data_IF_540629741068
#
_entry.id   IF_540629741068
#
_cell.length_a   1.000
_cell.length_b   1.000
_cell.length_c   1.000
_cell.angle_alpha   90.00
_cell.angle_beta   90.00
_cell.angle_gamma   90.00
#
_symmetry.space_group_name_H-M   'P 1'
#
loop_
_entity.id
_entity.type
_entity.pdbx_description
1 polymer ?
#
# COMPACT_ATOMS: atom_id res chain seq x y z
N UNK A 1 -10.54 -0.99 34.37
CA UNK A 1 -9.77 -0.68 33.03
C UNK A 1 -10.20 -1.37 32.22
N UNK A 2 -10.20 -3.12 32.72
CA UNK A 2 -9.41 -4.14 31.61
C UNK A 2 -11.11 -4.37 30.65
N UNK A 3 -11.90 -4.22 30.91
CA UNK A 3 -13.18 -4.18 29.97
C UNK A 3 -13.38 -3.08 28.46
N UNK A 4 -12.78 -1.87 29.50
CA UNK A 4 -12.72 -0.51 28.08
C UNK A 4 -11.70 -1.04 27.25
N UNK A 5 -10.83 -1.61 27.88
CA UNK A 5 -9.41 -1.84 27.22
C UNK A 5 -9.84 -3.21 26.00
N UNK A 6 -10.43 -4.39 26.62
CA UNK A 6 -11.20 -5.24 25.54
C UNK A 6 -12.42 -4.91 24.59
N UNK A 7 -12.76 -3.97 24.51
CA UNK A 7 -14.13 -3.37 23.91
C UNK A 7 -13.53 -2.47 23.05
N UNK A 8 -12.12 -1.91 23.23
CA UNK A 8 -11.22 -0.86 21.89
C UNK A 8 -10.77 -1.84 21.03
N UNK A 9 -10.33 -3.06 21.42
CA UNK A 9 -9.74 -4.16 21.18
C UNK A 9 -10.63 -4.95 19.79
N UNK A 10 -11.62 -5.05 20.76
CA UNK A 10 -12.59 -5.82 19.57
C UNK A 10 -12.82 -4.83 18.50
N UNK A 11 -13.57 -3.87 18.85
CA UNK A 11 -13.92 -2.63 18.23
C UNK A 11 -12.82 -2.43 16.87
N UNK A 12 -11.33 -2.18 17.32
CA UNK A 12 -10.11 -2.19 16.76
C UNK A 12 -10.36 -3.35 15.41
N UNK A 13 -10.40 -4.73 15.78
CA UNK A 13 -10.71 -5.44 14.93
C UNK A 13 -11.56 -5.32 14.57
N UNK A 14 -12.75 -5.62 14.56
CA UNK A 14 -13.98 -5.74 13.53
C UNK A 14 -13.60 -4.19 12.69
N UNK A 15 -13.27 -2.83 12.79
CA UNK A 15 -12.98 -1.93 11.56
C UNK A 15 -11.93 -2.73 10.99
N UNK A 16 -10.88 -3.09 11.58
CA UNK A 16 -9.78 -3.77 10.49
C UNK A 16 -10.40 -5.22 9.25
N UNK A 17 -11.10 -5.56 9.75
CA UNK A 17 -11.66 -6.59 9.20
C UNK A 17 -12.18 -5.95 7.76
N UNK A 18 -13.23 -4.70 8.31
CA UNK A 18 -14.37 -4.13 6.98
C UNK A 18 -13.13 -3.20 6.33
N UNK A 19 -12.39 -2.64 6.77
CA UNK A 19 -11.01 -1.69 6.36
C UNK A 19 -10.38 -2.44 4.90
N UNK A 20 -10.11 -3.95 5.34
CA UNK A 20 -9.64 -5.12 4.84
C UNK A 20 -9.90 -5.42 3.49
N UNK A 21 -11.60 -5.57 3.76
CA UNK A 21 -12.14 -5.55 2.78
C UNK A 21 -13.00 -4.84 1.50
N UNK A 22 -12.86 -3.85 2.17
CA UNK A 22 -13.05 -2.62 1.31
C UNK A 22 -11.65 -2.06 0.78
N UNK A 23 -10.50 -2.24 1.41
CA UNK A 23 -9.25 -2.04 0.38
C UNK A 23 -9.21 -3.46 -0.60
N UNK A 24 -9.12 -4.57 -0.19
CA UNK A 24 -8.59 -5.28 -1.13
C UNK A 24 -9.59 -5.59 -2.14
N UNK A 25 -11.30 -4.83 -1.85
CA UNK A 25 -11.82 -4.98 -3.13
C UNK A 25 -11.44 -3.57 -4.28
N UNK A 26 -10.83 -2.69 -3.69
CA UNK A 26 -10.28 -2.03 -4.74
C UNK A 26 -9.07 -1.85 -4.96
N UNK A 27 -7.95 -2.11 -4.59
CA UNK A 27 -7.21 -3.01 -5.25
C UNK A 27 -7.17 -3.83 -5.63
N UNK A 28 -7.81 -5.03 -5.60
CA UNK A 28 -8.29 -6.14 -6.82
C UNK A 28 -8.62 -5.84 -8.21
N UNK A 29 -9.05 -4.45 -8.75
CA UNK A 29 -9.45 -4.22 -9.83
C UNK A 29 -8.22 -3.83 -10.57
N UNK A 30 -7.41 -3.23 -9.69
CA UNK A 30 -6.00 -2.55 -10.20
C UNK A 30 -5.23 -3.98 -11.26
N UNK A 31 -5.31 -5.39 -10.83
CA UNK A 31 -4.06 -6.61 -10.99
C UNK A 31 -5.43 -7.51 -11.53
N UNK A 32 -6.44 -7.50 -10.83
CA UNK A 32 -7.12 -8.29 -12.05
C UNK A 32 -8.18 -8.33 -12.91
N UNK A 33 -8.28 -6.81 -13.49
CA UNK A 33 -9.18 -6.85 -14.79
C UNK A 33 -8.67 -7.10 -16.39
N UNK A 34 -7.08 -7.09 -15.87
CA UNK A 34 -6.96 -7.49 -17.10
C UNK A 34 -6.67 -9.18 -17.34
N UNK A 35 -6.79 -9.66 -16.84
CA UNK A 35 -6.63 -11.10 -16.95
C UNK A 35 -8.31 -11.48 -17.00
N UNK A 36 -9.36 -11.09 -16.08
CA UNK A 36 -10.34 -11.24 -16.40
C UNK A 36 -11.06 -10.85 -17.76
N UNK A 37 -10.49 -9.33 -18.35
CA UNK A 37 -11.04 -8.69 -19.34
C UNK A 37 -10.13 -9.73 -20.73
N UNK A 38 -9.17 -9.93 -20.76
CA UNK A 38 -8.86 -11.04 -21.81
C UNK A 38 -9.01 -12.00 -21.92
N UNK A 39 -9.68 -12.80 -20.65
CA UNK A 39 -10.43 -14.26 -20.65
C UNK A 39 -9.15 -15.42 -21.01
N UNK A 40 -8.56 -15.03 -20.15
CA UNK A 40 -7.15 -15.56 -20.22
C UNK A 40 -7.09 -16.80 -19.57
N UNK A 41 -8.09 -16.46 -18.00
CA UNK A 41 -8.61 -17.13 -17.07
C UNK A 41 -10.39 -17.14 -16.63
N UNK A 42 -10.79 -18.33 -16.13
CA UNK A 42 -12.01 -18.10 -15.41
C UNK A 42 -12.12 -17.52 -14.44
N UNK A 43 -13.41 -16.48 -14.07
CA UNK A 43 -13.33 -15.65 -12.81
C UNK A 43 -12.81 -16.09 -11.41
N UNK A 44 -13.51 -17.51 -11.20
CA UNK A 44 -13.02 -18.24 -10.33
C UNK A 44 -11.25 -18.08 -10.15
N UNK A 45 -10.74 -19.02 -11.22
CA UNK A 45 -9.24 -19.39 -10.91
C UNK A 45 -8.44 -17.70 -10.66
N UNK A 46 -8.88 -16.71 -11.46
CA UNK A 46 -8.20 -15.30 -10.70
C UNK A 46 -8.56 -15.09 -9.79
N UNK A 47 -9.65 -15.10 -8.60
CA UNK A 47 -9.71 -14.62 -7.86
C UNK A 47 -8.99 -15.87 -6.53
N UNK A 48 -9.07 -17.05 -6.69
CA UNK A 48 -8.24 -17.82 -5.82
C UNK A 48 -6.85 -17.28 -6.01
N UNK A 49 -6.40 -17.44 -7.28
CA UNK A 49 -4.61 -17.13 -7.20
C UNK A 49 -4.18 -15.83 -6.59
N UNK A 50 -5.36 -14.56 -6.76
CA UNK A 50 -5.16 -13.71 -6.05
C UNK A 50 -5.29 -13.46 -4.65
N UNK A 51 -6.16 -14.06 -4.20
CA UNK A 51 -6.34 -14.06 -2.93
C UNK A 51 -5.15 -15.04 -2.15
N UNK A 52 -4.50 -16.02 -2.85
CA UNK A 52 -3.33 -16.87 -2.20
C UNK A 52 -1.99 -15.95 -1.98
N UNK A 53 -2.31 -14.73 -3.61
CA UNK A 53 -0.84 -13.60 -3.45
C UNK A 53 -1.14 -12.67 -2.46
N UNK A 54 -2.36 -12.47 -2.25
CA UNK A 54 -2.58 -11.39 -1.29
C UNK A 54 -2.28 -11.49 0.32
N UNK A 55 -2.78 -12.81 0.58
CA UNK A 55 -2.25 -13.60 1.59
C UNK A 55 -1.06 -13.90 2.04
N UNK A 56 0.07 -14.20 0.83
CA UNK A 56 1.72 -14.00 1.13
C UNK A 56 2.30 -12.88 1.24
N UNK A 57 1.68 -12.16 0.44
CA UNK A 57 2.27 -10.71 0.32
C UNK A 57 1.97 -9.74 2.02
N UNK A 58 0.63 -9.85 2.25
CA UNK A 58 -0.07 -9.81 4.30
C UNK A 58 1.27 -9.97 5.19
N UNK A 59 2.11 -11.63 4.74
CA UNK A 59 2.71 -12.19 5.79
C UNK A 59 3.87 -11.26 5.13
N UNK A 60 4.53 -10.69 4.23
CA UNK A 60 5.85 -10.68 4.23
C UNK A 60 5.50 -9.12 4.17
N UNK A 61 4.72 -8.46 4.88
CA UNK A 61 4.23 -6.71 4.55
C UNK A 61 4.99 -5.68 5.66
N UNK A 62 5.75 -6.59 6.79
CA UNK A 62 6.37 -5.69 7.59
C UNK A 62 7.27 -4.30 7.14
N UNK A 63 7.55 -3.99 6.47
CA UNK A 63 8.28 -2.95 5.91
C UNK A 63 7.05 -1.99 5.76
N UNK A 64 6.17 -2.08 5.44
CA UNK A 64 4.90 -0.59 4.84
C UNK A 64 4.69 -0.93 6.67
N UNK A 65 4.67 -1.51 7.43
CA UNK A 65 4.24 -1.25 8.87
C UNK A 65 4.61 -0.32 9.76
N UNK A 66 6.43 -0.42 9.27
CA UNK A 66 7.56 0.53 10.00
C UNK A 66 6.90 2.03 9.17
N UNK A 67 6.53 2.11 8.13
CA UNK A 67 6.47 3.72 7.50
C UNK A 67 5.26 4.28 8.37
N UNK A 68 4.10 3.25 8.19
CA UNK A 68 2.70 3.95 8.96
C UNK A 68 3.50 4.36 10.21
N UNK A 69 4.04 3.16 11.19
CA UNK A 69 4.34 3.46 12.29
C UNK A 69 5.24 4.82 12.99
N UNK A 70 6.26 4.78 12.12
CA UNK A 70 7.62 5.92 12.44
C UNK A 70 7.78 6.57 11.79
N UNK A 71 7.07 6.68 10.26
CA UNK A 71 7.34 7.56 8.98
C UNK A 71 6.52 9.19 9.27
N UNK A 72 5.86 9.15 9.98
CA UNK A 72 5.05 10.52 9.66
C UNK A 72 4.94 11.41 11.04
N UNK A 73 4.64 10.64 11.67
CA UNK A 73 4.63 11.70 13.17
C UNK A 73 5.56 10.60 14.11
N UNK A 74 5.64 11.37 15.30
CA UNK A 74 6.73 10.75 15.90
C UNK A 74 5.89 10.45 17.31
N UNK A 75 5.42 8.96 17.63
CA UNK A 75 4.42 8.37 18.31
C UNK A 75 5.12 8.65 20.04
N UNK A 76 6.09 9.14 20.33
CA UNK A 76 6.72 8.98 21.52
C UNK A 76 6.33 10.82 22.15
N UNK A 77 5.46 11.40 21.62
CA UNK A 77 4.84 12.74 21.85
C UNK A 77 3.05 12.32 21.95
N UNK A 78 2.87 11.76 21.57
CA UNK A 78 1.55 11.43 21.55
C UNK A 78 1.38 10.67 23.16
N UNK A 79 0.23 10.61 24.28
CA UNK A 79 -0.61 10.09 24.92
C UNK A 79 -1.62 8.53 24.34
N UNK A 80 -1.33 7.51 24.90
CA UNK A 80 -2.26 6.45 24.68
C UNK A 80 -3.64 6.68 23.76
N UNK A 81 -4.00 7.60 24.57
CA UNK A 81 -5.28 8.58 23.81
C UNK A 81 -5.66 9.00 22.71
N UNK A 82 -4.78 9.83 22.55
CA UNK A 82 -4.37 10.72 21.51
C UNK A 82 -3.96 9.59 20.39
N UNK A 83 -3.33 8.86 20.24
CA UNK A 83 -2.62 7.78 19.74
C UNK A 83 -4.35 7.00 19.06
N UNK A 84 -4.69 6.48 19.75
CA UNK A 84 -6.29 5.70 19.62
C UNK A 84 -7.36 6.96 18.78
N UNK A 85 -7.50 7.79 19.07
CA UNK A 85 -7.77 9.27 18.25
C UNK A 85 -7.91 9.20 16.87
N UNK A 86 -6.35 8.89 16.73
CA UNK A 86 -5.73 9.03 15.77
C UNK A 86 -5.93 7.74 14.71
N UNK A 87 -5.60 6.85 15.15
CA UNK A 87 -5.67 5.45 14.38
C UNK A 87 -7.35 5.38 14.57
N UNK A 88 -8.33 5.65 14.98
CA UNK A 88 -9.59 5.34 14.69
C UNK A 88 -9.90 6.22 14.02
N UNK A 89 -9.52 7.18 14.01
CA UNK A 89 -10.30 8.56 12.82
C UNK A 89 -9.71 7.94 11.52
N UNK A 90 -8.52 7.64 11.30
CA UNK A 90 -7.71 7.23 10.06
C UNK A 90 -8.78 5.87 9.59
N UNK A 91 -9.03 5.07 9.95
CA UNK A 91 -9.84 3.55 9.98
C UNK A 91 -11.08 3.91 9.60
N UNK A 92 -11.64 4.91 9.97
CA UNK A 92 -13.11 5.10 9.71
C UNK A 92 -12.91 5.87 8.57
N UNK A 93 -11.99 6.48 8.25
CA UNK A 93 -11.97 7.78 7.20
C UNK A 93 -11.83 7.01 5.69
N UNK A 94 -10.56 5.93 6.41
CA UNK A 94 -10.39 4.88 5.52
C UNK A 94 -11.54 3.67 4.65
N UNK A 95 -11.85 3.53 5.42
CA UNK A 95 -13.46 2.76 5.23
C UNK A 95 -14.48 3.69 4.47
N UNK A 96 -14.77 4.66 4.79
CA UNK A 96 -15.71 6.02 3.89
C UNK A 96 -15.16 5.78 2.76
N UNK A 97 -14.09 6.30 2.47
CA UNK A 97 -13.48 6.91 1.33
C UNK A 97 -13.26 5.95 0.70
N UNK A 98 -13.23 5.04 0.64
CA UNK A 98 -12.55 3.80 -0.15
C UNK A 98 -14.48 2.93 -0.82
N UNK A 99 -14.34 3.38 0.22
CA UNK A 99 -16.38 2.36 -0.45
C UNK A 99 -17.20 3.64 -1.19
N UNK A 100 -17.40 4.64 -0.84
CA UNK A 100 -17.13 5.83 -2.26
C UNK A 100 -16.56 5.49 -3.37
N UNK A 101 -15.24 5.42 -3.67
CA UNK A 101 -14.47 5.03 -4.31
C UNK A 101 -15.30 3.87 -5.19
N UNK A 102 -15.20 3.12 -4.40
CA UNK A 102 -15.78 1.54 -5.16
C UNK A 102 -17.13 1.86 -5.26
N UNK A 103 -18.02 2.54 -4.55
CA UNK A 103 -19.06 2.41 -5.18
C UNK A 103 -19.15 3.22 -6.27
N UNK A 104 -18.24 4.42 -6.70
CA UNK A 104 -18.35 5.25 -8.20
C UNK A 104 -17.24 4.69 -9.25
N UNK A 105 -16.79 3.34 -9.26
CA UNK A 105 -16.05 2.07 -9.70
C UNK A 105 -14.38 3.02 -10.07
N UNK A 106 -13.85 4.06 -9.07
CA UNK A 106 -12.42 4.41 -9.06
C UNK A 106 -11.79 3.91 -8.46
N UNK A 107 -10.59 3.13 -9.23
CA UNK A 107 -9.78 2.36 -8.37
C UNK A 107 -8.63 3.56 -7.90
N UNK A 108 -8.41 3.41 -6.33
CA UNK A 108 -7.62 4.63 -5.89
C UNK A 108 -6.61 3.95 -5.30
N UNK A 109 -5.47 4.38 -4.78
CA UNK A 109 -4.35 3.99 -3.96
C UNK A 109 -4.66 4.06 -2.42
N UNK A 110 -4.52 2.88 -2.22
CA UNK A 110 -4.64 2.65 -0.71
C UNK A 110 -3.43 2.84 0.39
N UNK A 111 -2.66 2.90 -0.35
CA UNK A 111 -1.04 3.31 0.23
C UNK A 111 -1.06 4.88 0.41
N UNK A 112 -1.73 5.49 -0.43
CA UNK A 112 -1.38 7.11 -0.30
C UNK A 112 -2.97 7.69 0.20
N UNK A 113 -3.64 6.70 0.21
CA UNK A 113 -5.28 7.39 0.93
C UNK A 113 -4.48 7.58 2.78
N UNK A 114 -4.08 5.74 3.36
CA UNK A 114 -3.94 6.14 4.86
C UNK A 114 -2.22 6.66 5.35
N UNK A 115 -1.68 7.56 4.35
CA UNK A 115 -0.54 8.13 4.35
C UNK A 115 -1.07 9.96 4.27
N UNK A 116 -1.88 10.04 3.63
CA UNK A 116 -3.13 11.19 3.78
C UNK A 116 -3.40 11.65 5.39
N UNK A 117 -4.35 10.13 5.28
CA UNK A 117 -5.27 10.07 6.10
C UNK A 117 -4.62 10.01 7.79
N UNK A 118 -3.56 9.74 7.52
CA UNK A 118 -2.75 9.46 9.22
C UNK A 118 -1.77 10.94 9.13
N UNK A 119 -1.52 11.83 7.92
CA UNK A 119 -1.20 13.12 8.15
C UNK A 119 -2.06 14.25 8.72
N UNK A 120 -3.40 13.95 8.36
CA UNK A 120 -4.71 14.66 8.52
C UNK A 120 -4.74 14.40 10.32
N UNK A 121 -5.12 13.09 9.79
CA UNK A 121 -5.34 13.02 11.68
C UNK A 121 -4.46 13.14 12.89
N UNK A 122 -3.29 13.51 12.66
CA UNK A 122 -2.21 13.66 13.15
C UNK A 122 -1.97 15.37 13.20
N UNK A 123 -1.98 15.37 12.37
CA UNK A 123 -2.13 17.27 12.38
C UNK A 123 -3.03 18.03 13.30
N UNK A 124 -4.43 17.46 13.14
CA UNK A 124 -5.81 17.84 14.07
C UNK A 124 -5.41 17.72 15.16
N UNK A 125 -5.02 16.25 16.18
CA UNK A 125 -4.37 16.05 16.84
C UNK A 125 -3.53 17.02 17.52
N UNK A 126 -2.23 17.34 16.79
CA UNK A 126 -0.61 18.19 17.07
C UNK A 126 -1.41 19.65 17.10
N UNK A 127 -2.43 20.06 16.16
CA UNK A 127 -3.05 21.34 16.67
C UNK A 127 -3.93 21.71 17.89
N UNK A 128 -4.92 20.33 18.78
CA UNK A 128 -5.32 20.46 19.71
C UNK A 128 -4.42 20.65 20.63
N UNK A 129 -3.01 19.79 20.94
CA UNK A 129 -2.43 19.61 21.92
C UNK A 129 -1.39 21.15 22.05
N UNK A 130 -1.41 21.41 20.56
CA UNK A 130 -0.16 23.09 20.83
C UNK A 130 -0.98 24.07 21.02
N UNK A 131 -2.43 24.17 21.25
CA UNK A 131 -3.49 25.10 21.45
C UNK A 131 -3.45 25.04 23.50
N UNK A 132 -3.63 23.59 23.56
CA UNK A 132 -3.98 23.22 24.98
C UNK A 132 -2.54 23.36 25.43
N UNK A 133 -1.64 22.92 25.79
CA UNK A 133 -0.25 23.17 26.45
C UNK A 133 0.30 24.43 26.01
N UNK A 134 0.46 25.32 27.57
CA UNK A 134 0.92 26.86 27.52
C UNK A 134 2.86 26.33 26.77
N UNK A 135 3.12 25.52 26.88
CA UNK A 135 4.55 24.56 26.92
C UNK A 135 5.02 25.33 25.75
N UNK A 136 4.91 26.08 24.59
CA UNK A 136 5.58 26.28 23.37
C UNK A 136 5.93 24.97 22.39
N UNK A 137 5.17 24.19 22.08
CA UNK A 137 5.68 23.16 21.70
C UNK A 137 5.52 23.17 19.74
N UNK A 138 6.12 22.96 19.01
CA UNK A 138 6.13 23.06 17.82
C UNK A 138 5.79 21.91 17.09
N UNK A 139 5.08 22.06 15.88
CA UNK A 139 4.43 21.63 14.92
C UNK A 139 5.78 19.95 14.47
N UNK A 140 6.90 20.78 14.36
CA UNK A 140 7.95 20.48 13.86
C UNK A 140 8.25 19.08 15.26
N UNK A 141 8.16 19.27 16.31
CA UNK A 141 8.43 17.84 17.16
C UNK A 141 7.47 17.22 17.51
N UNK A 142 6.44 17.54 17.04
CA UNK A 142 5.24 16.21 16.88
C UNK A 142 5.14 15.77 15.54
N UNK A 143 5.31 16.26 14.22
CA UNK A 143 5.35 15.49 13.46
C UNK A 143 6.86 15.66 12.52
N UNK A 144 7.07 14.54 11.70
CA UNK A 144 8.09 14.44 11.20
C UNK A 144 8.35 15.23 9.79
N UNK A 145 8.30 16.43 9.69
CA UNK A 145 7.94 17.24 8.54
C UNK A 145 9.16 16.87 7.01
N UNK A 146 9.90 16.77 7.02
CA UNK A 146 11.60 16.21 6.42
C UNK A 146 10.92 14.82 5.89
N UNK A 147 10.24 13.73 6.65
CA UNK A 147 9.85 12.22 5.97
C UNK A 147 8.45 12.42 5.30
N UNK A 148 6.90 13.72 5.38
CA UNK A 148 6.25 13.64 4.98
C UNK A 148 6.29 14.86 3.35
N UNK A 149 6.77 15.69 4.14
CA UNK A 149 7.58 16.07 2.27
C UNK A 149 8.45 15.38 1.73
N UNK A 150 9.31 13.95 1.64
CA UNK A 150 9.65 13.28 1.28
C UNK A 150 8.81 12.05 0.40
N UNK A 151 8.31 11.63 1.61
CA UNK A 151 6.85 10.76 0.85
C UNK A 151 6.04 11.30 0.25
N UNK A 152 5.65 12.35 0.10
CA UNK A 152 4.48 13.37 -0.43
C UNK A 152 5.05 13.58 -2.00
N UNK A 153 6.06 14.31 -1.92
CA UNK A 153 7.16 14.20 -2.91
C UNK A 153 7.81 12.42 -3.95
N UNK A 154 7.89 11.94 -3.26
CA UNK A 154 8.29 10.54 -3.51
C UNK A 154 7.06 10.44 -4.49
N UNK A 155 5.13 10.09 -4.08
CA UNK A 155 4.45 10.11 -4.33
C UNK A 155 4.24 10.88 -5.99
N UNK A 156 4.05 12.07 -5.88
CA UNK A 156 3.99 12.70 -7.27
C UNK A 156 5.34 12.13 -8.39
N UNK A 157 6.60 12.17 -7.27
CA UNK A 157 7.31 11.58 -8.41
C UNK A 157 7.24 9.90 -9.07
N UNK A 158 6.96 9.04 -8.43
CA UNK A 158 6.51 8.22 -9.03
C UNK A 158 4.85 8.13 -9.90
N UNK A 159 4.41 8.76 -9.76
CA UNK A 159 3.18 8.93 -10.62
C UNK A 159 3.91 9.81 -12.06
N UNK A 160 4.69 10.37 -12.05
CA UNK A 160 5.30 10.66 -13.53
C UNK A 160 6.52 9.86 -14.21
N UNK A 161 7.26 8.80 -12.73
CA UNK A 161 8.37 8.09 -13.26
C UNK A 161 6.94 6.54 -14.29
N UNK A 162 5.79 6.17 -13.26
CA UNK A 162 5.37 5.47 -13.65
C UNK A 162 4.26 5.29 -14.85
N UNK A 163 4.37 6.91 -15.34
CA UNK A 163 3.80 7.14 -16.87
C UNK A 163 4.57 6.95 -17.73
N UNK A 164 5.80 7.76 -17.52
CA UNK A 164 6.76 7.71 -18.43
C UNK A 164 6.92 6.01 -19.24
N UNK A 165 7.58 5.33 -18.04
CA UNK A 165 7.86 3.88 -18.04
C UNK A 165 6.81 3.26 -18.52
N UNK A 166 5.69 3.44 -18.40
CA UNK A 166 3.83 2.46 -18.74
C UNK A 166 3.77 2.80 -20.07
N UNK A 167 4.40 4.33 -20.46
CA UNK A 167 4.28 4.52 -21.95
C UNK A 167 5.11 3.48 -22.79
N UNK A 168 6.65 3.42 -22.18
CA UNK A 168 7.72 2.91 -23.25
C UNK A 168 7.50 1.66 -22.84
N UNK A 169 7.29 0.77 -21.96
CA UNK A 169 7.20 -0.72 -21.97
C UNK A 169 5.62 -0.72 -22.87
N UNK A 170 4.66 -0.25 -23.03
CA UNK A 170 3.38 -0.39 -23.45
C UNK A 170 3.90 0.31 -24.89
N UNK A 171 4.80 0.87 -25.74
CA UNK A 171 5.08 0.90 -27.08
C UNK A 171 5.62 -0.20 -27.32
N UNK A 172 6.45 -0.34 -27.02
CA UNK A 172 7.50 -2.02 -27.26
C UNK A 172 6.92 -3.11 -26.95
N UNK A 173 5.69 -3.23 -26.40
CA UNK A 173 4.66 -4.67 -25.96
C UNK A 173 4.24 -4.32 -27.64
N UNK A 174 3.51 -3.43 -27.76
CA UNK A 174 2.52 -3.24 -29.27
C UNK A 174 3.70 -3.34 -30.54
N UNK A 175 4.75 -3.02 -30.13
CA UNK A 175 5.73 -3.46 -31.46
C UNK A 175 6.11 -4.56 -31.48
N UNK A 176 6.41 -5.35 -30.22
CA UNK A 176 6.58 -6.87 -30.42
C UNK A 176 5.33 -7.88 -30.84
N UNK A 177 4.04 -7.42 -30.04
CA UNK A 177 3.10 -8.02 -30.11
C UNK A 177 2.17 -7.52 -31.23
N UNK A 178 2.46 -7.08 -32.76
CA UNK A 178 1.78 -6.74 -34.14
C UNK A 178 0.54 -7.10 -33.65
N UNK A 179 0.16 -6.91 -34.85
CA UNK A 179 -1.00 -7.34 -35.44
C UNK A 179 -0.94 -9.19 -35.90
N UNK A 180 0.16 -9.48 -36.31
CA UNK A 180 0.25 -11.03 -36.60
C UNK A 180 1.52 -11.21 -35.35
N UNK A 181 0.64 -11.26 -34.12
CA UNK A 181 0.97 -11.57 -32.93
C UNK A 181 1.30 -13.68 -32.74
N UNK A 182 0.61 -14.23 -33.78
CA UNK A 182 0.96 -15.69 -33.82
C UNK A 182 1.84 -15.68 -34.04
N UNK A 183 2.86 -15.06 -35.46
CA UNK A 183 4.12 -15.35 -35.54
C UNK A 183 5.33 -15.39 -34.72
N UNK A 184 5.89 -16.45 -33.83
CA UNK A 184 6.79 -16.36 -33.51
C UNK A 184 6.53 -16.42 -31.73
N UNK A 185 5.02 -16.61 -31.44
CA UNK A 185 4.15 -16.39 -30.04
C UNK A 185 5.53 -16.87 -29.14
N UNK A 186 5.62 -17.92 -28.94
CA UNK A 186 6.26 -18.67 -28.19
C UNK A 186 7.65 -18.06 -27.93
N UNK A 187 8.36 -17.98 -28.51
CA UNK A 187 9.75 -16.91 -28.38
C UNK A 187 9.39 -15.72 -27.33
N UNK A 188 8.64 -15.28 -28.66
CA UNK A 188 8.05 -13.66 -27.80
C UNK A 188 7.45 -13.59 -26.64
N UNK A 189 6.88 -14.32 -26.14
CA UNK A 189 5.93 -14.32 -24.89
C UNK A 189 7.00 -14.95 -23.41
N UNK A 190 7.85 -15.72 -24.25
CA UNK A 190 9.06 -16.03 -23.26
C UNK A 190 9.54 -14.97 -22.59
N UNK A 191 10.00 -14.57 -23.88
CA UNK A 191 11.14 -13.29 -23.72
C UNK A 191 10.52 -11.86 -22.62
N UNK A 192 9.02 -11.52 -23.05
CA UNK A 192 8.66 -10.73 -22.43
C UNK A 192 8.31 -11.28 -21.07
N UNK A 193 7.49 -12.65 -20.89
CA UNK A 193 6.93 -13.26 -19.68
C UNK A 193 7.98 -13.39 -18.91
N UNK A 194 9.18 -13.85 -19.07
CA UNK A 194 10.92 -14.04 -18.64
C UNK A 194 11.08 -12.57 -17.58
N UNK A 195 11.02 -11.62 -18.88
CA UNK A 195 11.34 -10.45 -17.98
C UNK A 195 10.72 -9.90 -17.03
N UNK A 196 8.95 -9.83 -17.51
CA UNK A 196 8.38 -9.60 -16.45
C UNK A 196 8.46 -9.88 -15.45
N UNK A 197 8.18 -11.30 -15.27
CA UNK A 197 8.64 -12.16 -13.99
C UNK A 197 9.79 -12.13 -12.92
N UNK A 198 10.83 -11.73 -13.72
CA UNK A 198 12.28 -11.46 -12.95
C UNK A 198 11.85 -10.20 -12.37
N UNK A 199 11.46 -9.34 -13.22
CA UNK A 199 11.67 -7.82 -12.75
C UNK A 199 9.89 -8.07 -11.53
N UNK A 200 9.37 -8.68 -11.05
CA UNK A 200 8.42 -9.10 -10.30
C UNK A 200 9.21 -9.51 -8.91
N UNK A 201 9.11 -10.64 -8.99
CA UNK A 201 10.27 -11.53 -8.43
C UNK A 201 11.26 -10.80 -7.46
N UNK A 202 12.14 -10.27 -8.51
CA UNK A 202 12.97 -9.18 -8.17
C UNK A 202 12.87 -7.92 -6.74
N UNK A 203 11.89 -7.39 -7.18
CA UNK A 203 10.57 -6.25 -6.27
C UNK A 203 10.33 -7.00 -5.02
N UNK A 204 9.74 -8.18 -5.20
CA UNK A 204 9.68 -9.05 -4.29
C UNK A 204 10.48 -9.26 -3.06
N UNK A 205 11.37 -10.14 -3.26
CA UNK A 205 12.58 -10.24 -2.83
C UNK A 205 13.37 -8.93 -2.24
N UNK A 206 13.87 -8.06 -2.73
CA UNK A 206 14.77 -7.17 -2.48
C UNK A 206 13.69 -6.00 -1.72
N UNK A 207 12.51 -5.87 -2.51
CA UNK A 207 11.20 -4.76 -1.35
C UNK A 207 10.94 -5.41 -0.17
N UNK A 208 10.14 -6.64 -0.81
CA UNK A 208 8.87 -7.61 -0.09
C UNK A 208 9.99 -8.09 1.52
N UNK A 209 10.92 -8.91 1.12
CA UNK A 209 11.34 -9.78 2.14
C UNK A 209 12.38 -9.13 2.95
N UNK A 210 12.98 -8.04 2.19
CA UNK A 210 13.90 -7.65 2.67
C UNK A 210 14.20 -7.20 4.59
N UNK A 211 13.05 -7.20 4.93
CA UNK A 211 12.88 -6.57 6.32
C UNK A 211 12.29 -7.44 7.24
N UNK A 212 11.73 -8.71 6.39
CA UNK A 212 11.34 -9.83 7.14
C UNK A 212 12.07 -10.66 8.02
N UNK A 213 11.41 -11.55 8.85
CA UNK A 213 12.90 -12.42 9.61
C UNK A 213 13.08 -13.34 8.92
N UNK A 214 12.64 -13.60 7.98
CA UNK A 214 13.09 -14.81 6.72
C UNK A 214 14.23 -14.56 6.09
N UNK A 215 14.58 -13.22 6.02
CA UNK A 215 15.75 -12.77 5.41
C UNK A 215 17.00 -13.31 6.02
N UNK A 216 17.50 -14.20 6.37
CA UNK A 216 18.94 -14.44 6.44
C UNK A 216 20.27 -13.37 6.21
N UNK A 217 20.99 -12.96 6.91
CA UNK A 217 22.43 -12.27 6.06
C UNK A 217 23.09 -12.63 4.76
N UNK A 218 22.89 -14.50 4.59
CA UNK A 218 23.39 -15.26 4.01
C UNK A 218 22.28 -14.83 2.44
N UNK A 219 21.56 -14.97 2.37
CA UNK A 219 20.02 -14.82 1.45
C UNK A 219 20.67 -13.18 0.84
N UNK A 220 20.70 -12.09 1.95
CA UNK A 220 20.91 -11.46 1.38
C UNK A 220 21.90 -10.84 0.10
N UNK A 221 23.08 -11.52 1.13
CA UNK A 221 24.10 -11.35 0.55
C UNK A 221 24.50 -11.62 -1.35
N UNK A 222 23.31 -13.11 -1.14
CA UNK A 222 23.22 -13.61 -2.47
C UNK A 222 22.11 -12.81 -3.45
N UNK A 223 21.18 -12.18 -2.80
CA UNK A 223 20.67 -11.19 -3.96
C UNK A 223 21.15 -9.75 -4.15
N UNK A 224 21.90 -9.77 -3.67
CA UNK A 224 22.84 -8.25 -3.46
C UNK A 224 23.83 -8.32 -4.65
#
# INVERSE_FOLDING_TARGET
MDYIFLCIIIFFFFFAVFDLVVGVSNDAVNFMTSAIGSGAATFKRVVIIASIGVFIGAIMSDGMMDIARHGIFRPEQFSFYELLCIFVAVMITDIILLDVFNTLGMPTSTTVSLVFELLGATFIVALFKISGESGGLSFSDLLNTEKVISVTLGIFLSVAIAFVFGTVVQFLARTIFSFRYRSGLTWKIGLYGGVCLTAIVYFLLIKGVKDSVLMTPELKAWIA
#
